data_IF_659731468107
#
_entry.id   IF_659731468107
#
_cell.length_a   1.000
_cell.length_b   1.000
_cell.length_c   1.000
_cell.angle_alpha   90.00
_cell.angle_beta   90.00
_cell.angle_gamma   90.00
#
_symmetry.space_group_name_H-M   'P 1'
#
loop_
_entity.id
_entity.type
_entity.pdbx_description
1 polymer ?
#
# COMPACT_ATOMS: atom_id res chain seq x y z
N UNK A 1 6.60 18.23 -9.50
CA UNK A 1 6.74 17.24 -9.19
C UNK A 1 5.27 16.88 -8.35
N UNK A 2 4.34 16.09 -9.42
CA UNK A 2 3.05 15.64 -8.82
C UNK A 2 3.40 14.10 -8.21
N UNK A 3 4.17 14.62 -6.68
CA UNK A 3 4.21 13.43 -6.13
C UNK A 3 2.58 12.61 -5.70
N UNK A 4 1.92 11.64 -6.63
CA UNK A 4 0.83 10.85 -6.80
C UNK A 4 0.70 10.38 -5.17
N UNK A 5 -0.05 11.02 -4.21
CA UNK A 5 -0.25 10.71 -2.85
C UNK A 5 -0.29 9.18 -2.72
N UNK A 6 0.19 8.25 -1.81
CA UNK A 6 0.03 6.84 -1.60
C UNK A 6 -1.61 7.18 -0.66
N UNK A 7 -2.46 6.93 -0.79
CA UNK A 7 -3.87 6.58 0.25
C UNK A 7 -4.08 5.16 0.27
N UNK A 8 -4.01 4.71 1.40
CA UNK A 8 -4.65 3.34 2.43
C UNK A 8 -5.76 4.15 3.04
N UNK A 9 -7.29 3.84 3.09
CA UNK A 9 -8.55 3.52 3.35
C UNK A 9 -8.76 1.82 3.96
N UNK A 10 -9.31 1.76 4.97
CA UNK A 10 -10.09 0.32 5.33
C UNK A 10 -11.78 0.63 4.20
N UNK A 11 -12.34 -0.09 4.12
CA UNK A 11 -13.55 -0.05 3.25
C UNK A 11 -14.76 -0.92 4.58
N UNK A 12 -15.98 -0.65 4.59
CA UNK A 12 -17.19 -1.26 5.51
C UNK A 12 -17.12 -2.50 5.91
N UNK A 13 -16.34 -3.16 4.66
CA UNK A 13 -16.91 -4.79 4.34
C UNK A 13 -15.37 -5.34 5.03
N UNK A 14 -14.71 -4.62 5.48
CA UNK A 14 -13.07 -5.73 6.03
C UNK A 14 -12.47 -5.34 4.81
N UNK A 15 -12.34 -4.57 3.88
CA UNK A 15 -11.09 -4.55 3.03
C UNK A 15 -10.52 -3.74 3.23
N UNK A 16 -9.33 -3.22 2.46
CA UNK A 16 -8.56 -2.38 2.46
C UNK A 16 -7.98 -1.91 1.23
N UNK A 17 -8.37 -1.13 0.62
CA UNK A 17 -8.00 -0.21 -0.88
C UNK A 17 -6.71 0.73 -0.59
N UNK A 18 -5.73 0.39 -1.43
CA UNK A 18 -4.33 1.35 -1.46
C UNK A 18 -4.71 1.80 -3.09
N UNK A 19 -4.64 2.92 -2.69
CA UNK A 19 -4.54 4.38 -4.23
C UNK A 19 -3.17 4.78 -4.25
N UNK A 20 -2.66 5.08 -5.85
CA UNK A 20 -1.59 5.96 -5.83
C UNK A 20 -2.29 6.49 -7.63
N UNK A 21 -2.29 7.90 -7.19
CA UNK A 21 -3.17 8.56 -8.48
C UNK A 21 -4.08 7.53 -9.14
N UNK A 22 -4.04 6.39 -10.49
CA UNK A 22 -5.02 6.10 -11.34
C UNK A 22 -5.24 4.75 -10.76
N UNK A 23 -4.03 4.05 -10.26
CA UNK A 23 -4.33 3.35 -9.46
C UNK A 23 -3.94 2.66 -8.55
N UNK A 24 -5.33 1.68 -8.26
CA UNK A 24 -5.57 0.96 -7.01
C UNK A 24 -5.58 -0.38 -7.03
N UNK A 25 -5.60 -0.90 -5.88
CA UNK A 25 -5.56 -1.94 -5.53
C UNK A 25 -6.65 -2.41 -4.01
N UNK A 26 -7.41 -3.45 -3.93
CA UNK A 26 -8.44 -3.70 -3.18
C UNK A 26 -7.83 -5.11 -2.44
N UNK A 27 -7.81 -5.25 -1.30
CA UNK A 27 -7.58 -6.37 -0.69
C UNK A 27 -8.23 -6.67 1.03
N UNK A 28 -8.50 -7.87 1.27
CA UNK A 28 -8.52 -7.90 2.82
C UNK A 28 -7.95 -7.71 3.62
N UNK A 29 -8.46 -6.96 4.74
CA UNK A 29 -7.57 -6.65 6.33
C UNK A 29 -6.31 -7.72 5.98
N UNK A 30 -6.91 -8.83 6.46
CA UNK A 30 -5.45 -9.33 6.67
C UNK A 30 -5.06 -10.15 5.94
N UNK A 31 -4.63 -9.62 4.63
CA UNK A 31 -3.48 -9.23 3.70
C UNK A 31 -2.32 -8.37 3.76
N UNK A 32 -2.84 -7.42 4.59
CA UNK A 32 -2.13 -5.74 4.76
C UNK A 32 -0.91 -6.07 5.21
N UNK A 33 0.01 -7.00 5.97
CA UNK A 33 1.51 -7.01 6.37
C UNK A 33 1.45 -7.85 5.30
N UNK A 34 1.16 -9.13 4.86
CA UNK A 34 1.96 -10.09 3.40
C UNK A 34 2.24 -9.08 1.96
N UNK A 35 0.53 -7.75 1.56
CA UNK A 35 1.01 -6.96 0.88
C UNK A 35 2.11 -5.57 1.07
N UNK A 36 2.56 -5.44 2.68
CA UNK A 36 3.63 -4.45 2.91
C UNK A 36 4.73 -5.38 2.58
N UNK A 37 5.09 -6.64 3.00
CA UNK A 37 6.26 -7.19 3.06
C UNK A 37 6.63 -7.69 1.52
N UNK A 38 5.51 -7.43 0.51
CA UNK A 38 5.79 -7.89 -1.07
C UNK A 38 6.68 -6.53 -1.49
N UNK A 39 5.53 -5.39 -0.90
CA UNK A 39 6.32 -4.36 -1.26
C UNK A 39 7.72 -3.83 -0.69
N UNK A 40 7.85 -4.53 0.04
CA UNK A 40 9.73 -4.03 0.73
C UNK A 40 10.47 -5.01 -0.43
N UNK A 41 9.96 -6.22 -0.59
CA UNK A 41 10.64 -7.03 -1.26
C UNK A 41 10.49 -6.36 -2.86
N UNK A 42 9.66 -5.58 -3.13
CA UNK A 42 9.80 -5.03 -4.47
C UNK A 42 10.83 -3.68 -4.70
N UNK A 43 11.00 -3.12 -3.59
CA UNK A 43 11.97 -2.39 -3.44
C UNK A 43 13.20 -2.65 -2.88
N UNK A 44 13.48 -3.57 -2.93
CA UNK A 44 14.70 -4.44 -2.74
C UNK A 44 15.30 -4.59 -4.31
N UNK A 45 13.91 -5.58 -4.45
CA UNK A 45 14.61 -5.45 -6.51
C UNK A 45 14.80 -4.60 -7.07
N UNK A 46 13.68 -4.00 -6.76
CA UNK A 46 13.48 -2.95 -8.36
C UNK A 46 14.05 -1.22 -7.66
N UNK A 47 14.40 -0.74 -6.26
CA UNK A 47 14.59 0.00 -6.06
C UNK A 47 13.65 1.46 -6.24
N UNK A 48 12.50 1.14 -6.47
CA UNK A 48 11.59 2.13 -7.28
C UNK A 48 11.17 2.66 -5.47
N UNK A 49 11.16 3.68 -5.11
CA UNK A 49 11.17 4.52 -3.80
C UNK A 49 9.05 4.65 -3.50
N UNK A 50 8.34 4.21 -3.91
CA UNK A 50 7.19 4.62 -4.40
C UNK A 50 6.48 3.01 -3.67
N UNK A 51 7.40 1.96 -3.98
CA UNK A 51 7.16 0.42 -3.28
C UNK A 51 7.01 0.38 -1.71
N UNK A 52 8.65 1.05 -1.68
CA UNK A 52 8.65 1.62 -0.04
C UNK A 52 7.37 2.06 1.03
N UNK A 53 6.91 3.27 0.04
CA UNK A 53 6.16 4.33 0.33
C UNK A 53 5.10 3.91 0.58
N UNK A 54 4.30 2.71 -0.34
CA UNK A 54 2.88 2.16 0.03
C UNK A 54 3.40 0.95 0.74
N UNK A 55 4.51 0.19 1.13
CA UNK A 55 4.55 -0.24 2.22
C UNK A 55 4.50 0.10 4.11
N UNK A 56 4.70 1.41 4.01
CA UNK A 56 4.96 2.03 4.56
C UNK A 56 3.08 2.99 5.11
N UNK A 57 2.76 3.27 4.41
CA UNK A 57 1.53 3.65 4.15
C UNK A 57 0.65 2.65 5.10
N UNK A 58 0.42 1.37 4.22
CA UNK A 58 -0.09 -0.20 4.39
C UNK A 58 0.22 -0.01 6.05
N UNK A 59 1.55 0.22 6.60
CA UNK A 59 1.68 -0.21 8.22
C UNK A 59 0.94 1.08 8.84
N UNK A 60 1.11 2.34 8.44
CA UNK A 60 0.64 3.43 9.41
C UNK A 60 -1.12 3.48 9.52
N UNK A 61 -1.80 2.33 8.58
CA UNK A 61 -3.00 2.28 8.67
C UNK A 61 -3.61 1.60 10.11
N UNK A 62 -3.75 2.54 10.77
CA UNK A 62 -4.72 2.43 11.73
C UNK A 62 -5.32 1.14 12.58
N UNK A 63 -5.08 0.42 13.99
CA UNK A 63 -5.48 -0.45 13.96
C UNK A 63 -7.48 -0.58 13.72
#
# INVERSE_FOLDING_TARGET
MSAHSIEVTRLNDGQVMLRKGTWQDVFPEGRREPWAQWYDAMFAEYGYPGYRAMAEALRALPA
#
